data_IF_499671550362
#
_entry.id   IF_499671550362
#
_cell.length_a   1.000
_cell.length_b   1.000
_cell.length_c   1.000
_cell.angle_alpha   90.00
_cell.angle_beta   90.00
_cell.angle_gamma   90.00
#
_symmetry.space_group_name_H-M   'P 1'
#
loop_
_entity.id
_entity.type
_entity.pdbx_description
1 polymer ?
#
# COMPACT_ATOMS: atom_id res chain seq x y z
N UNK A 1 -2.78 10.83 -9.85
CA UNK A 1 -4.34 9.45 -9.74
C UNK A 1 -3.53 8.49 -9.59
N UNK A 2 -3.37 7.44 -8.29
CA UNK A 2 -2.47 6.23 -8.24
C UNK A 2 -3.85 5.21 -8.29
N UNK A 3 -5.13 5.30 -8.81
CA UNK A 3 -5.50 4.40 -8.59
C UNK A 3 -6.66 3.45 -7.45
N UNK A 4 -6.35 5.03 -6.45
CA UNK A 4 -6.88 4.03 -5.15
C UNK A 4 -7.84 4.49 -4.27
N UNK A 5 -8.74 5.36 -5.24
CA UNK A 5 -9.55 6.03 -4.58
C UNK A 5 -10.59 5.45 -3.80
N UNK A 6 -11.01 4.03 -3.89
CA UNK A 6 -11.96 3.51 -2.90
C UNK A 6 -11.32 3.44 -1.31
N UNK A 7 -9.72 3.92 -1.36
CA UNK A 7 -9.02 3.88 0.15
C UNK A 7 -8.45 5.14 0.71
N UNK A 8 -9.25 6.28 -0.28
CA UNK A 8 -8.67 7.65 0.16
C UNK A 8 -9.37 8.13 1.64
N UNK A 9 -8.15 8.94 1.82
CA UNK A 9 -7.22 9.45 1.27
C UNK A 9 -6.07 8.67 1.48
N UNK A 10 -4.86 8.65 0.60
CA UNK A 10 -4.18 7.55 0.66
C UNK A 10 -2.55 8.30 0.18
N UNK A 11 -1.78 7.84 0.85
CA UNK A 11 -0.06 7.88 0.14
C UNK A 11 0.47 6.91 -0.35
N UNK A 12 1.54 6.49 -1.09
CA UNK A 12 2.69 5.60 -1.78
C UNK A 12 3.68 5.79 -1.59
N UNK A 13 4.88 5.51 -0.75
CA UNK A 13 6.13 5.39 -0.83
C UNK A 13 6.46 4.17 -1.41
N UNK A 14 7.46 4.01 -2.18
CA UNK A 14 8.74 3.07 -2.64
C UNK A 14 7.22 2.34 -3.38
N UNK A 15 7.01 2.61 -3.95
CA UNK A 15 5.38 1.67 -4.45
C UNK A 15 4.13 0.70 -3.93
N UNK A 16 4.48 1.07 -2.09
CA UNK A 16 3.74 0.23 -1.62
C UNK A 16 2.25 1.47 -1.27
N UNK A 17 1.41 1.18 -0.96
CA UNK A 17 -0.01 1.95 -0.62
C UNK A 17 -0.32 1.84 1.05
N UNK A 18 -0.16 3.09 1.41
CA UNK A 18 -1.25 3.46 3.06
C UNK A 18 -2.03 4.44 2.60
N UNK A 19 -3.05 3.52 3.07
CA UNK A 19 -4.77 3.82 3.05
C UNK A 19 -5.15 4.32 4.29
N UNK A 20 -6.61 5.32 4.13
CA UNK A 20 -7.14 5.30 5.09
C UNK A 20 -6.51 6.88 5.85
N UNK A 21 -5.32 7.50 5.10
CA UNK A 21 -4.51 8.27 5.93
C UNK A 21 -4.97 9.57 6.72
N UNK A 22 -4.24 9.91 7.18
CA UNK A 22 -4.64 11.12 8.37
C UNK A 22 -3.39 12.00 8.31
N UNK A 23 -3.38 13.31 8.09
CA UNK A 23 -2.07 14.26 8.36
C UNK A 23 -1.45 13.53 9.17
N UNK A 24 -1.97 13.42 10.49
CA UNK A 24 -0.99 13.31 11.59
C UNK A 24 -0.42 11.05 11.20
N UNK A 25 -0.73 10.48 10.94
CA UNK A 25 -0.29 8.72 10.23
C UNK A 25 0.69 9.30 9.57
N UNK A 26 0.36 10.41 8.93
CA UNK A 26 1.69 10.59 7.50
C UNK A 26 3.03 11.22 8.03
N UNK A 27 2.76 11.91 9.39
CA UNK A 27 3.59 12.25 9.53
C UNK A 27 4.68 11.02 10.64
N UNK A 28 3.53 10.25 10.73
CA UNK A 28 3.90 9.45 11.97
C UNK A 28 4.75 8.37 11.15
N UNK A 29 4.11 8.13 10.15
CA UNK A 29 5.16 7.39 8.81
C UNK A 29 6.52 8.18 8.51
N UNK A 30 6.51 9.03 8.10
CA UNK A 30 7.77 10.08 8.11
C UNK A 30 8.85 9.64 9.26
N UNK A 31 8.08 9.88 10.12
CA UNK A 31 9.14 10.13 11.41
C UNK A 31 9.77 8.88 11.74
N UNK A 32 8.81 7.53 11.88
CA UNK A 32 9.47 6.27 11.82
C UNK A 32 10.09 6.10 10.99
N UNK A 33 10.01 6.17 9.50
CA UNK A 33 11.23 5.99 8.18
C UNK A 33 12.57 6.66 8.60
N UNK A 34 12.43 8.06 8.89
CA UNK A 34 13.55 8.79 9.90
C UNK A 34 14.42 8.47 10.58
N UNK A 35 13.82 7.30 11.19
CA UNK A 35 14.22 6.55 12.77
C UNK A 35 14.63 4.99 12.23
N UNK A 36 14.58 4.99 10.48
CA UNK A 36 15.04 3.76 9.98
C UNK A 36 14.02 2.23 10.39
N UNK A 37 12.66 2.59 11.05
CA UNK A 37 11.34 1.89 11.60
C UNK A 37 10.17 2.02 10.53
N UNK A 38 10.48 2.18 9.57
CA UNK A 38 9.16 2.79 8.78
C UNK A 38 8.15 1.53 8.91
N UNK A 39 6.67 2.02 9.26
CA UNK A 39 5.34 1.44 9.40
C UNK A 39 5.81 0.31 8.18
N UNK A 40 4.78 -0.56 8.25
CA UNK A 40 4.45 -1.15 7.03
C UNK A 40 3.46 -1.09 6.24
N UNK A 41 3.10 -1.12 5.04
CA UNK A 41 2.02 -0.84 4.02
C UNK A 41 0.58 -1.45 4.53
N UNK A 42 -0.21 -0.62 4.42
CA UNK A 42 -1.71 -1.20 4.52
C UNK A 42 -1.89 -2.08 3.18
N UNK A 43 -1.40 -2.27 2.01
CA UNK A 43 -1.65 -3.22 0.88
C UNK A 43 -0.23 -3.03 0.38
N UNK A 44 0.61 -4.70 0.47
CA UNK A 44 1.65 -5.05 -0.12
C UNK A 44 2.23 -5.85 1.09
N UNK A 45 3.50 -6.30 0.85
CA UNK A 45 4.55 -6.88 1.57
C UNK A 45 4.22 -6.22 2.80
N UNK A 46 4.85 -7.29 4.26
CA UNK A 46 4.85 -7.11 4.98
C UNK A 46 5.81 -6.33 5.69
N UNK A 47 7.10 -5.95 4.82
CA UNK A 47 7.89 -5.04 5.09
C UNK A 47 8.07 -3.66 4.20
N UNK A 48 7.97 -2.46 4.50
CA UNK A 48 8.11 -1.20 3.28
C UNK A 48 9.90 -1.45 2.50
N UNK A 49 9.82 -1.89 1.39
CA UNK A 49 11.29 -1.79 0.85
C UNK A 49 12.10 -0.53 0.75
N UNK A 50 13.04 -0.51 1.07
CA UNK A 50 14.26 0.47 0.68
C UNK A 50 14.12 1.06 -0.58
N UNK A 51 14.42 2.60 -0.57
CA UNK A 51 14.58 3.08 -1.92
C UNK A 51 15.58 2.04 -2.92
N UNK A 52 16.74 1.31 -2.56
CA UNK A 52 17.52 0.50 -3.28
C UNK A 52 16.81 -0.92 -3.88
N UNK A 53 16.33 -1.42 -2.44
CA UNK A 53 15.47 -2.21 -3.62
C UNK A 53 13.97 -2.18 -4.08
N UNK A 54 13.26 -1.47 -3.78
CA UNK A 54 12.36 -0.88 -4.50
C UNK A 54 13.09 -0.82 -5.97
N UNK A 55 14.09 0.09 -6.05
CA UNK A 55 14.65 0.23 -7.43
C UNK A 55 15.31 -0.81 -8.23
N UNK A 56 15.53 -2.12 -7.96
CA UNK A 56 15.84 -2.85 -8.45
C UNK A 56 14.63 -4.22 -8.75
N UNK A 57 13.28 -3.81 -8.07
CA UNK A 57 12.01 -4.22 -8.67
C UNK A 57 11.80 -3.27 -9.75
N UNK A 58 11.66 -2.08 -9.94
CA UNK A 58 11.34 -1.23 -11.04
C UNK A 58 12.56 -1.66 -12.16
N UNK A 59 13.59 -1.71 -12.42
CA UNK A 59 14.31 -2.34 -12.80
C UNK A 59 14.35 -3.95 -13.60
N UNK A 60 13.49 -4.74 -12.97
CA UNK A 60 12.80 -5.44 -13.51
C UNK A 60 13.58 -6.82 -13.00
N UNK A 61 14.13 -6.52 -11.52
CA UNK A 61 14.43 -7.71 -10.87
C UNK A 61 13.70 -8.13 -10.06
N UNK A 62 13.18 -9.31 -10.05
CA UNK A 62 12.05 -9.73 -8.91
C UNK A 62 12.29 -10.21 -7.79
N UNK A 63 11.61 -9.56 -6.41
CA UNK A 63 11.82 -9.41 -5.33
C UNK A 63 11.10 -11.10 -4.77
N UNK A 64 10.64 -11.26 -5.27
CA UNK A 64 9.22 -12.44 -4.52
C UNK A 64 8.12 -11.84 -4.27
N UNK A 65 7.77 -10.51 -4.00
CA UNK A 65 7.07 -10.37 -2.64
C UNK A 65 5.80 -9.85 -3.58
N UNK A 66 5.14 -9.75 -4.81
CA UNK A 66 4.63 -9.22 -5.63
C UNK A 66 2.88 -9.67 -5.49
N UNK A 67 3.37 -10.97 -4.56
CA UNK A 67 1.92 -11.81 -4.01
C UNK A 67 1.80 -11.66 -2.43
N UNK A 68 2.09 -10.67 -2.10
CA UNK A 68 1.95 -10.58 -0.54
C UNK A 68 0.79 -9.53 -0.55
N UNK A 69 0.05 -9.49 0.26
CA UNK A 69 -0.92 -8.37 0.38
C UNK A 69 -2.36 -8.74 0.13
N UNK A 70 -2.72 -7.81 0.69
CA UNK A 70 -4.97 -8.30 -0.59
C UNK A 70 -4.88 -7.49 -1.80
N UNK A 71 -4.95 -8.17 -2.84
CA UNK A 71 -4.62 -7.84 -3.89
C UNK A 71 -6.20 -6.83 -4.31
N UNK A 72 -7.39 -7.35 -3.65
CA UNK A 72 -8.45 -6.40 -3.58
C UNK A 72 -9.36 -6.39 -2.35
N UNK A 73 -9.12 -5.42 -1.84
CA UNK A 73 -10.00 -4.99 -0.55
C UNK A 73 -11.93 -5.12 -0.64
N UNK A 74 -11.73 -4.94 0.55
CA UNK A 74 -13.61 -4.78 0.56
C UNK A 74 -14.10 -3.93 -0.02
N UNK A 75 -13.63 -2.75 -0.09
CA UNK A 75 -14.11 -1.41 -0.72
C UNK A 75 -14.13 -1.34 -2.14
N UNK A 76 -12.90 -2.32 -2.75
CA UNK A 76 -12.70 -2.53 -4.32
C UNK A 76 -13.73 -3.61 -4.66
N UNK A 77 -14.28 -4.52 -3.94
CA UNK A 77 -15.18 -5.87 -4.32
C UNK A 77 -16.49 -5.50 -4.23
N UNK A 78 -16.91 -4.02 -3.34
CA UNK A 78 -18.35 -4.11 -2.70
C UNK A 78 -18.95 -3.84 -4.29
N UNK A 79 -18.90 -2.97 -5.04
CA UNK A 79 -19.70 -3.25 -6.52
C UNK A 79 -19.84 -4.27 -6.79
N UNK A 80 -18.87 -5.15 -6.98
CA UNK A 80 -18.97 -6.95 -7.42
C UNK A 80 -20.12 -7.39 -6.91
N UNK A 81 -19.96 -7.49 -4.85
CA UNK A 81 -20.61 -8.20 -4.16
C UNK A 81 -22.32 -7.62 -4.25
N UNK A 82 -22.56 -6.13 -4.47
CA UNK A 82 -23.95 -5.65 -4.83
C UNK A 82 -24.32 -6.64 -6.32
N UNK A 83 -23.47 -6.46 -7.07
CA UNK A 83 -23.94 -6.79 -8.30
C UNK A 83 -24.05 -8.31 -8.35
N UNK A 84 -23.49 -8.94 -8.01
CA UNK A 84 -24.38 -10.57 -7.06
C UNK A 84 -25.02 -11.03 -6.25
N UNK A 85 -25.69 -9.83 -6.13
CA UNK A 85 -27.19 -10.30 -4.62
C UNK A 85 -26.75 -10.32 -3.64
N UNK A 86 -24.86 -9.76 -2.84
CA UNK A 86 -24.90 -9.80 -1.77
C UNK A 86 -25.34 -8.40 -1.11
N UNK A 87 -25.80 -8.57 0.09
CA UNK A 87 -25.95 -7.22 0.88
C UNK A 87 -24.34 -7.01 1.71
#
# INVERSE_FOLDING_TARGET
CNAACDYAPVVMVNWEFYDNQTPQSVKDLVDSARAGKPTAPTRGPKTLRTWKQNSEVLAGLSDGLANEGVSAGEATLLGLKIAKGGK
#
